data_IF_560355323224
#
_entry.id   IF_560355323224
#
_cell.length_a   1.000
_cell.length_b   1.000
_cell.length_c   1.000
_cell.angle_alpha   90.00
_cell.angle_beta   90.00
_cell.angle_gamma   90.00
#
_symmetry.space_group_name_H-M   'P 1'
#
loop_
_entity.id
_entity.type
_entity.pdbx_description
1 polymer ?
#
# COMPACT_ATOMS: atom_id res chain seq x y z
N UNK A 1 -43.35 56.18 40.23
CA UNK A 1 -41.89 56.59 40.49
C UNK A 1 -40.54 55.80 40.26
N UNK A 2 -39.60 56.52 39.57
CA UNK A 2 -38.05 55.91 39.54
C UNK A 2 -37.56 55.65 40.02
N UNK A 3 -36.23 55.20 40.48
CA UNK A 3 -35.50 54.86 41.69
C UNK A 3 -34.56 55.96 41.74
N UNK A 4 -33.92 56.61 40.81
CA UNK A 4 -33.28 58.01 40.65
C UNK A 4 -34.41 58.97 41.13
N UNK A 5 -35.72 58.82 40.72
CA UNK A 5 -36.63 59.92 41.56
C UNK A 5 -36.76 59.97 42.95
N UNK A 6 -37.05 58.56 43.25
CA UNK A 6 -37.07 58.20 45.18
C UNK A 6 -35.79 58.73 45.70
N UNK A 7 -34.65 58.11 44.94
CA UNK A 7 -33.41 58.42 45.42
C UNK A 7 -33.59 60.06 45.79
N UNK A 8 -33.68 60.80 44.90
CA UNK A 8 -33.62 62.04 44.48
C UNK A 8 -34.48 62.74 46.38
N UNK A 9 -35.30 62.46 46.24
CA UNK A 9 -36.88 62.00 47.00
C UNK A 9 -36.06 62.11 48.61
N UNK A 10 -35.14 61.36 49.24
CA UNK A 10 -34.48 60.58 49.70
C UNK A 10 -32.74 61.61 49.94
N UNK A 11 -32.26 62.38 48.90
CA UNK A 11 -31.51 63.08 49.03
C UNK A 11 -30.42 62.03 49.05
N UNK A 12 -30.16 61.40 48.75
CA UNK A 12 -29.07 59.84 48.31
C UNK A 12 -28.69 59.55 46.71
N UNK A 13 -27.84 60.40 46.58
CA UNK A 13 -26.97 60.25 45.25
C UNK A 13 -26.56 58.51 44.74
N UNK A 14 -26.80 57.75 45.66
CA UNK A 14 -26.59 56.11 44.93
C UNK A 14 -27.72 55.32 45.92
N UNK A 15 -27.96 54.11 45.27
CA UNK A 15 -28.86 52.93 45.95
C UNK A 15 -27.93 52.54 47.61
N UNK A 16 -28.40 52.98 48.64
CA UNK A 16 -27.62 52.20 49.76
C UNK A 16 -27.57 50.88 49.87
N UNK A 17 -26.70 50.67 50.81
CA UNK A 17 -25.92 49.22 50.75
C UNK A 17 -26.89 48.71 51.83
N UNK A 18 -27.55 49.21 53.07
CA UNK A 18 -28.47 48.41 53.67
C UNK A 18 -29.84 49.01 54.05
N UNK A 19 -30.81 48.53 54.53
CA UNK A 19 -31.62 49.50 55.14
C UNK A 19 -32.33 50.08 56.45
N UNK A 20 -31.02 50.12 56.84
CA UNK A 20 -30.48 51.06 58.05
C UNK A 20 -29.78 52.66 57.37
N UNK A 21 -29.39 52.57 56.05
CA UNK A 21 -28.64 53.82 55.78
C UNK A 21 -30.58 54.51 54.93
N UNK A 22 -31.26 53.71 54.60
CA UNK A 22 -32.58 54.20 54.27
C UNK A 22 -33.33 54.60 55.10
N UNK A 23 -33.10 53.94 56.49
CA UNK A 23 -33.84 54.36 57.62
C UNK A 23 -33.53 55.59 58.37
N UNK A 24 -32.19 55.86 58.29
CA UNK A 24 -31.53 57.28 58.96
C UNK A 24 -31.76 58.41 58.16
N UNK A 25 -31.75 58.00 56.44
CA UNK A 25 -32.12 59.36 55.85
C UNK A 25 -33.81 59.54 55.83
N UNK A 26 -34.28 58.78 56.09
CA UNK A 26 -35.96 58.87 56.16
C UNK A 26 -36.04 59.52 57.15
N UNK A 27 -35.70 59.17 58.56
CA UNK A 27 -35.79 59.89 59.96
C UNK A 27 -35.32 61.36 60.09
N UNK A 28 -34.28 61.59 59.12
CA UNK A 28 -33.50 62.94 59.13
C UNK A 28 -34.82 63.72 58.29
N UNK A 29 -34.77 63.36 56.94
CA UNK A 29 -36.60 64.03 56.48
C UNK A 29 -37.62 64.16 56.85
N UNK A 30 -37.74 63.48 57.45
CA UNK A 30 -39.09 62.68 58.43
C UNK A 30 -39.21 63.88 59.30
N UNK A 31 -38.28 64.39 59.84
CA UNK A 31 -38.10 65.16 60.78
C UNK A 31 -38.34 66.78 60.49
N UNK A 32 -37.79 66.77 59.63
CA UNK A 32 -38.26 68.41 58.40
C UNK A 32 -39.41 68.79 58.15
N UNK A 33 -40.05 67.60 57.85
CA UNK A 33 -41.15 67.56 56.69
C UNK A 33 -42.34 66.74 57.24
N UNK A 34 -42.37 66.88 58.50
CA UNK A 34 -43.95 66.60 59.14
C UNK A 34 -44.59 67.31 59.37
N UNK A 35 -45.72 66.96 59.10
CA UNK A 35 -47.26 68.06 59.00
C UNK A 35 -46.89 69.19 60.23
N UNK A 36 -46.82 68.54 61.77
CA UNK A 36 -46.70 69.42 62.84
C UNK A 36 -45.70 70.10 62.89
N UNK A 37 -44.36 69.92 61.91
CA UNK A 37 -43.22 70.93 61.99
C UNK A 37 -43.44 71.73 61.28
N UNK A 38 -44.65 72.14 60.54
CA UNK A 38 -44.66 73.51 59.64
C UNK A 38 -44.32 72.51 57.66
N UNK A 39 -44.21 71.20 57.63
CA UNK A 39 -44.11 70.55 56.50
C UNK A 39 -45.84 70.18 55.68
N UNK A 40 -46.02 69.92 54.97
CA UNK A 40 -46.84 69.52 53.93
C UNK A 40 -47.29 68.34 53.88
N UNK A 41 -48.59 67.37 53.94
CA UNK A 41 -48.88 66.07 54.00
C UNK A 41 -48.57 65.28 52.86
N UNK A 42 -48.84 65.76 51.59
CA UNK A 42 -48.42 65.82 50.20
C UNK A 42 -46.59 65.12 50.13
N UNK A 43 -45.78 66.15 50.71
CA UNK A 43 -44.57 65.90 51.09
C UNK A 43 -43.71 64.90 51.92
N UNK A 44 -44.96 64.52 52.71
CA UNK A 44 -44.52 63.34 53.83
C UNK A 44 -44.62 62.31 52.99
N UNK A 45 -46.11 62.11 53.08
CA UNK A 45 -46.66 60.81 51.78
C UNK A 45 -45.75 60.66 51.05
N UNK A 46 -44.78 61.44 49.88
CA UNK A 46 -44.09 61.11 48.82
C UNK A 46 -42.57 60.44 49.77
N UNK A 47 -42.43 61.13 50.64
CA UNK A 47 -40.77 60.60 51.25
C UNK A 47 -41.46 59.23 51.44
N UNK A 48 -42.63 58.64 52.14
CA UNK A 48 -42.49 57.22 52.73
C UNK A 48 -43.15 56.69 51.40
N UNK A 49 -43.20 57.01 50.09
CA UNK A 49 -43.49 56.39 48.98
C UNK A 49 -41.98 55.92 48.73
N UNK A 50 -41.02 57.25 48.68
CA UNK A 50 -39.49 56.80 48.14
C UNK A 50 -38.94 56.06 48.90
N UNK A 51 -39.10 55.73 50.51
CA UNK A 51 -38.58 54.70 51.49
C UNK A 51 -38.96 53.36 50.80
N UNK A 52 -40.20 53.21 51.07
CA UNK A 52 -40.75 51.73 50.32
C UNK A 52 -40.15 51.52 49.11
N UNK A 53 -40.05 52.24 47.82
CA UNK A 53 -39.39 51.82 46.37
C UNK A 53 -38.59 51.64 46.93
N UNK A 54 -37.27 52.28 47.45
CA UNK A 54 -35.68 51.78 47.63
C UNK A 54 -35.57 50.51 48.30
N UNK A 55 -36.50 50.44 49.25
CA UNK A 55 -36.29 49.60 50.41
C UNK A 55 -36.81 47.92 49.29
N UNK A 56 -38.01 47.93 48.20
CA UNK A 56 -38.00 47.24 47.28
C UNK A 56 -36.83 46.87 46.45
N UNK A 57 -36.23 48.03 46.07
CA UNK A 57 -35.23 47.99 45.07
C UNK A 57 -34.15 46.99 45.65
N UNK A 58 -33.55 47.05 46.93
CA UNK A 58 -32.68 46.49 48.04
C UNK A 58 -32.96 45.04 48.00
N UNK A 59 -34.17 44.63 47.97
CA UNK A 59 -34.76 43.32 47.95
C UNK A 59 -34.11 42.74 46.67
N UNK A 60 -34.40 42.89 45.80
CA UNK A 60 -34.27 42.53 44.52
C UNK A 60 -33.01 42.64 44.22
N UNK A 61 -32.02 43.25 44.20
CA UNK A 61 -30.35 43.26 44.14
C UNK A 61 -29.98 41.94 45.04
N UNK A 62 -30.35 41.27 46.23
CA UNK A 62 -29.45 40.95 46.73
C UNK A 62 -30.14 39.27 46.47
N UNK A 63 -31.68 39.21 46.11
CA UNK A 63 -32.09 38.03 45.53
C UNK A 63 -31.57 37.49 43.76
N UNK A 64 -30.93 38.90 43.48
CA UNK A 64 -30.19 38.44 41.98
C UNK A 64 -28.94 38.05 42.36
N UNK A 65 -28.45 38.77 43.21
CA UNK A 65 -26.82 38.35 43.65
C UNK A 65 -27.00 36.70 44.45
N UNK A 66 -27.56 36.15 44.98
CA UNK A 66 -28.30 34.68 45.63
C UNK A 66 -27.81 33.54 44.63
N UNK A 67 -28.60 34.18 43.35
CA UNK A 67 -29.31 33.54 42.91
C UNK A 67 -27.94 32.94 41.47
N UNK A 68 -27.65 34.45 41.35
CA UNK A 68 -25.86 33.84 40.78
C UNK A 68 -24.77 33.06 41.13
N UNK A 69 -24.91 32.98 42.28
CA UNK A 69 -24.19 32.57 43.02
C UNK A 69 -24.42 30.68 43.20
N UNK A 70 -25.62 30.87 43.21
CA UNK A 70 -26.03 29.08 43.18
C UNK A 70 -25.78 28.40 42.29
N UNK A 71 -26.26 29.57 40.72
CA UNK A 71 -25.50 28.97 39.20
C UNK A 71 -24.53 28.46 39.34
N UNK A 72 -23.66 29.53 39.99
CA UNK A 72 -22.01 29.31 39.85
C UNK A 72 -21.49 27.75 40.25
N UNK A 73 -22.21 27.42 41.51
CA UNK A 73 -21.45 26.45 42.53
C UNK A 73 -22.17 25.24 41.78
N UNK A 74 -23.73 25.70 40.87
CA UNK A 74 -23.72 24.20 40.07
C UNK A 74 -23.16 23.80 38.80
N UNK A 75 -23.37 25.12 38.46
CA UNK A 75 -21.92 24.95 36.99
C UNK A 75 -20.53 24.15 37.42
N UNK A 76 -19.68 24.91 37.92
CA UNK A 76 -18.73 24.07 38.57
C UNK A 76 -18.71 22.66 38.84
N UNK A 77 -19.52 22.46 39.93
CA UNK A 77 -19.74 21.26 40.08
C UNK A 77 -20.52 20.14 38.65
N UNK A 78 -20.69 20.14 38.22
CA UNK A 78 -21.24 19.96 36.66
C UNK A 78 -20.36 19.70 35.89
N UNK A 79 -19.05 20.69 35.88
CA UNK A 79 -17.88 20.67 35.37
C UNK A 79 -16.70 19.37 35.64
N UNK A 80 -16.81 19.53 36.77
CA UNK A 80 -16.07 18.33 37.43
C UNK A 80 -16.75 17.24 37.09
N UNK A 81 -17.75 16.87 37.18
CA UNK A 81 -18.37 15.67 36.70
C UNK A 81 -18.23 15.26 35.56
N UNK A 82 -18.25 16.02 34.81
CA UNK A 82 -17.68 15.76 32.79
C UNK A 82 -16.37 15.54 32.98
N UNK A 83 -15.64 15.99 34.06
CA UNK A 83 -13.92 15.91 33.73
C UNK A 83 -14.09 14.69 34.05
N UNK A 84 -14.53 14.32 35.46
CA UNK A 84 -14.22 12.61 35.29
C UNK A 84 -14.73 11.92 34.96
N UNK A 85 -16.34 12.09 33.88
CA UNK A 85 -16.54 11.40 33.10
C UNK A 85 -15.79 10.98 31.77
N UNK A 86 -15.05 12.14 31.78
CA UNK A 86 -14.39 12.45 30.46
C UNK A 86 -13.02 11.24 30.52
N UNK A 87 -12.44 11.49 31.39
CA UNK A 87 -11.05 11.04 32.39
C UNK A 87 -11.54 9.46 32.33
N UNK A 88 -12.79 8.96 32.82
CA UNK A 88 -12.96 7.33 32.35
C UNK A 88 -13.65 7.03 31.07
N UNK A 89 -14.01 7.38 30.53
CA UNK A 89 -14.13 7.74 28.89
C UNK A 89 -12.65 7.35 28.37
N UNK A 90 -11.54 8.23 28.79
CA UNK A 90 -10.45 8.16 27.94
C UNK A 90 -9.71 6.71 28.23
N UNK A 91 -9.64 6.46 29.62
CA UNK A 91 -8.89 5.20 30.20
C UNK A 91 -9.57 3.99 29.43
N UNK A 92 -11.41 4.05 29.41
CA UNK A 92 -11.90 3.25 28.99
C UNK A 92 -11.63 2.78 27.32
N UNK A 93 -11.39 3.73 26.57
CA UNK A 93 -11.54 3.68 24.91
C UNK A 93 -10.25 3.54 24.87
N UNK A 94 -8.64 3.65 25.62
CA UNK A 94 -7.26 3.25 25.54
C UNK A 94 -7.13 1.64 25.60
N UNK A 95 -8.07 1.23 26.73
CA UNK A 95 -7.85 -0.20 26.92
C UNK A 95 -8.76 -1.19 25.89
N UNK A 96 -9.67 -0.50 25.51
CA UNK A 96 -10.25 -1.26 23.97
C UNK A 96 -9.29 -0.89 22.96
N UNK A 97 -8.70 0.51 22.68
CA UNK A 97 -7.98 0.06 21.54
C UNK A 97 -6.87 -0.67 21.72
N UNK A 98 -6.14 -0.97 23.24
CA UNK A 98 -5.12 -1.61 23.54
C UNK A 98 -5.62 -3.39 22.89
N UNK A 99 -6.60 -3.96 23.46
CA UNK A 99 -7.46 -4.86 22.96
C UNK A 99 -7.45 -5.27 21.89
N UNK A 100 -7.76 -4.50 20.66
CA UNK A 100 -8.14 -4.04 19.51
C UNK A 100 -6.65 -4.31 18.36
N UNK A 101 -5.36 -3.56 18.89
CA UNK A 101 -4.31 -3.26 18.75
C UNK A 101 -4.12 -5.19 18.68
N UNK A 102 -3.76 -5.29 20.10
CA UNK A 102 -3.55 -6.89 20.12
C UNK A 102 -3.41 -8.25 19.39
N UNK A 103 -5.20 -7.45 19.04
CA UNK A 103 -5.91 -8.57 18.12
C UNK A 103 -5.36 -8.28 15.95
N UNK A 104 -5.69 -7.15 16.49
CA UNK A 104 -4.97 -7.25 14.91
C UNK A 104 -3.64 -7.12 14.90
N UNK A 105 -2.55 -7.22 15.58
CA UNK A 105 -0.98 -7.53 15.78
C UNK A 105 -0.93 -8.62 15.52
N UNK A 106 -1.32 -9.78 16.31
CA UNK A 106 -1.68 -10.94 15.87
C UNK A 106 -2.10 -11.46 14.62
N UNK A 107 -3.25 -10.94 14.14
CA UNK A 107 -4.05 -11.07 13.01
C UNK A 107 -2.84 -10.99 11.80
N UNK A 108 -2.04 -10.05 11.70
CA UNK A 108 -0.91 -9.00 10.91
C UNK A 108 -0.04 -10.22 11.59
N UNK A 109 0.45 -10.87 12.01
CA UNK A 109 1.92 -11.34 12.53
C UNK A 109 1.44 -13.18 11.68
N UNK A 110 0.31 -13.52 12.11
CA UNK A 110 -0.30 -14.58 11.36
C UNK A 110 -0.24 -14.31 9.40
N UNK A 111 -0.45 -13.60 9.25
CA UNK A 111 -0.78 -13.69 7.93
C UNK A 111 0.80 -13.33 7.56
N UNK A 112 1.56 -12.72 8.06
CA UNK A 112 3.13 -12.35 7.81
C UNK A 112 3.49 -13.65 7.47
N UNK A 113 3.54 -15.05 8.74
CA UNK A 113 4.22 -15.86 8.92
C UNK A 113 3.70 -16.80 7.69
N UNK A 114 2.08 -16.96 6.96
CA UNK A 114 1.62 -17.62 5.94
C UNK A 114 2.72 -16.76 4.99
N UNK A 115 2.91 -15.70 4.81
CA UNK A 115 3.67 -15.23 3.30
C UNK A 115 4.76 -15.73 3.36
N UNK A 116 5.55 -15.81 4.31
CA UNK A 116 6.87 -16.35 4.71
C UNK A 116 7.09 -17.68 4.11
N UNK A 117 6.68 -18.37 4.59
CA UNK A 117 5.80 -20.25 4.40
C UNK A 117 5.65 -20.03 3.13
N UNK A 118 4.78 -19.21 2.57
CA UNK A 118 4.44 -19.31 0.92
C UNK A 118 5.82 -18.85 0.10
N UNK A 119 6.46 -18.08 0.81
CA UNK A 119 8.15 -17.32 0.00
C UNK A 119 8.98 -18.90 -0.09
N UNK A 120 8.94 -19.46 1.04
CA UNK A 120 10.15 -20.56 1.43
C UNK A 120 9.03 -21.71 0.11
N UNK A 121 8.09 -22.10 0.62
CA UNK A 121 7.53 -22.87 -0.47
C UNK A 121 7.90 -23.22 -1.72
N UNK A 122 7.74 -22.06 -2.39
CA UNK A 122 8.11 -21.44 -3.66
C UNK A 122 9.34 -21.89 -4.35
N UNK A 123 10.43 -21.22 -3.31
CA UNK A 123 12.09 -21.53 -2.64
C UNK A 123 12.55 -23.23 -3.16
N UNK A 124 11.74 -23.62 -2.54
CA UNK A 124 11.80 -24.96 -2.15
C UNK A 124 11.70 -25.98 -3.81
N UNK A 125 10.62 -25.63 -4.27
CA UNK A 125 9.66 -26.70 -4.96
C UNK A 125 10.72 -26.88 -6.06
N UNK A 126 11.35 -25.67 -6.65
CA UNK A 126 11.92 -26.68 -8.00
C UNK A 126 13.28 -27.27 -7.70
N UNK A 127 13.66 -27.29 -6.67
CA UNK A 127 15.15 -28.01 -6.04
C UNK A 127 14.18 -29.75 -5.36
N UNK A 128 12.93 -29.39 -4.84
CA UNK A 128 12.10 -30.86 -4.59
C UNK A 128 11.95 -31.60 -6.39
N UNK A 129 11.49 -31.02 -7.09
CA UNK A 129 10.88 -31.49 -8.30
C UNK A 129 12.62 -32.09 -8.79
N UNK A 130 13.50 -31.24 -8.78
CA UNK A 130 14.57 -31.71 -9.66
C UNK A 130 14.85 -33.43 -8.71
N UNK A 131 14.97 -33.04 -7.33
CA UNK A 131 15.70 -34.43 -6.75
C UNK A 131 14.09 -35.12 -6.86
N UNK A 132 12.94 -35.18 -6.95
CA UNK A 132 11.76 -36.38 -7.33
C UNK A 132 12.24 -36.54 -8.53
N UNK A 133 12.73 -36.04 -9.46
CA UNK A 133 13.49 -36.37 -10.80
C UNK A 133 14.38 -37.41 -11.17
N UNK A 134 14.95 -36.77 -10.13
CA UNK A 134 16.67 -38.02 -10.10
C UNK A 134 16.76 -38.93 -9.77
N UNK A 135 15.55 -39.74 -8.42
CA UNK A 135 15.21 -40.73 -8.12
C UNK A 135 15.05 -41.46 -8.82
N UNK A 136 14.24 -41.50 -10.00
CA UNK A 136 14.07 -42.73 -11.12
C UNK A 136 13.89 -41.98 -12.30
N UNK A 137 14.80 -41.20 -13.06
CA UNK A 137 15.55 -40.15 -14.38
C UNK A 137 15.27 -41.10 -15.64
N UNK A 138 13.67 -40.64 -16.28
CA UNK A 138 13.80 -40.89 -17.46
C UNK A 138 13.79 -39.97 -18.29
N UNK A 139 14.42 -39.77 -19.45
CA UNK A 139 14.45 -38.89 -20.68
C UNK A 139 13.64 -39.08 -21.95
N UNK A 140 13.05 -38.35 -22.24
CA UNK A 140 12.21 -38.45 -23.56
C UNK A 140 12.05 -37.03 -24.30
N UNK A 141 12.22 -36.98 -25.70
CA UNK A 141 11.70 -36.07 -26.55
C UNK A 141 9.92 -35.51 -26.07
N UNK A 142 10.20 -34.30 -25.83
CA UNK A 142 8.96 -33.87 -25.49
C UNK A 142 8.58 -32.62 -26.56
N UNK A 143 7.81 -32.86 -27.70
CA UNK A 143 6.71 -31.72 -28.53
C UNK A 143 5.97 -30.84 -27.93
N UNK A 144 6.30 -29.73 -28.59
CA UNK A 144 5.34 -28.24 -28.18
C UNK A 144 4.17 -28.43 -29.06
N UNK A 145 2.72 -28.61 -28.71
CA UNK A 145 1.82 -29.03 -29.12
C UNK A 145 0.87 -27.40 -29.64
N UNK A 146 1.26 -26.70 -28.25
CA UNK A 146 0.36 -24.96 -28.90
C UNK A 146 1.27 -24.02 -28.08
N UNK A 147 0.58 -23.50 -27.93
CA UNK A 147 0.90 -21.97 -27.71
C UNK A 147 -0.37 -21.19 -27.27
N UNK A 148 -0.41 -20.25 -26.12
CA UNK A 148 -1.28 -19.92 -25.70
C UNK A 148 -1.16 -18.81 -25.48
N UNK A 149 -2.42 -18.13 -25.37
CA UNK A 149 -2.43 -16.17 -25.66
C UNK A 149 -1.63 -15.86 -23.93
N UNK A 150 -2.01 -16.49 -22.98
CA UNK A 150 -1.56 -16.29 -21.61
C UNK A 150 -0.41 -16.75 -21.29
N UNK A 151 0.97 -16.71 -22.28
CA UNK A 151 2.06 -16.54 -21.69
C UNK A 151 2.35 -18.59 -21.67
N UNK A 152 1.65 -19.42 -21.96
CA UNK A 152 1.62 -20.60 -21.75
C UNK A 152 1.93 -21.24 -22.73
N UNK A 153 2.88 -22.56 -23.00
CA UNK A 153 2.92 -23.39 -24.27
C UNK A 153 2.66 -24.79 -23.43
N UNK A 154 2.55 -25.35 -24.66
CA UNK A 154 1.92 -27.21 -24.03
C UNK A 154 3.40 -27.98 -24.72
N UNK A 155 3.58 -28.66 -24.11
CA UNK A 155 4.67 -29.99 -24.16
C UNK A 155 3.66 -31.33 -23.77
N UNK A 156 3.81 -32.10 -25.01
CA UNK A 156 3.99 -33.28 -24.77
C UNK A 156 4.33 -34.37 -25.08
N UNK A 157 4.84 -35.63 -24.61
CA UNK A 157 5.76 -36.69 -24.72
C UNK A 157 5.09 -38.07 -24.93
N UNK A 158 5.85 -38.98 -25.03
CA UNK A 158 4.86 -40.49 -24.47
C UNK A 158 5.94 -41.49 -24.23
N UNK A 159 5.45 -42.22 -23.03
CA UNK A 159 5.95 -42.72 -22.25
C UNK A 159 5.35 -44.05 -21.84
N UNK A 160 5.37 -45.25 -21.97
CA UNK A 160 5.07 -46.61 -21.42
C UNK A 160 3.58 -46.48 -22.79
N UNK A 161 3.39 -46.05 -23.86
CA UNK A 161 2.61 -46.13 -24.72
C UNK A 161 1.19 -44.97 -24.33
N UNK A 162 1.62 -44.04 -22.66
CA UNK A 162 0.48 -43.16 -22.66
C UNK A 162 1.46 -41.73 -23.21
N UNK A 163 0.22 -40.97 -23.63
CA UNK A 163 0.69 -39.37 -23.82
C UNK A 163 0.25 -38.91 -22.84
N UNK A 164 1.71 -37.86 -21.90
CA UNK A 164 1.79 -36.77 -21.43
C UNK A 164 1.16 -35.79 -21.79
N UNK A 165 0.96 -34.77 -21.19
CA UNK A 165 0.59 -33.39 -22.08
C UNK A 165 0.43 -32.44 -20.75
N UNK A 166 1.41 -31.49 -20.71
CA UNK A 166 1.46 -30.78 -19.79
C UNK A 166 1.61 -29.09 -20.03
N UNK A 167 1.48 -28.42 -19.56
CA UNK A 167 0.70 -26.77 -19.95
C UNK A 167 2.11 -25.83 -19.21
N UNK A 168 3.18 -25.67 -19.15
CA UNK A 168 4.46 -24.49 -18.85
C UNK A 168 4.14 -23.35 -18.88
N UNK A 169 4.62 -22.48 -17.77
CA UNK A 169 4.61 -21.24 -17.97
C UNK A 169 6.21 -20.51 -18.89
N UNK A 170 5.54 -19.85 -20.21
CA UNK A 170 6.69 -19.35 -20.50
C UNK A 170 7.02 -17.54 -20.24
N UNK A 171 7.86 -16.42 -20.86
CA UNK A 171 7.71 -15.09 -21.01
C UNK A 171 7.82 -15.06 -22.48
N UNK A 172 7.01 -13.78 -22.14
CA UNK A 172 7.00 -13.07 -23.60
C UNK A 172 8.06 -12.20 -23.82
N UNK A 173 8.88 -12.04 -24.55
CA UNK A 173 9.26 -10.95 -25.17
C UNK A 173 9.18 -10.68 -26.94
N UNK A 174 9.50 -9.26 -26.27
CA UNK A 174 9.03 -8.19 -27.32
C UNK A 174 7.45 -7.99 -27.61
N UNK A 175 6.55 -8.70 -26.77
CA UNK A 175 5.03 -9.16 -26.87
C UNK A 175 5.07 -10.03 -28.01
N UNK A 176 5.74 -10.45 -28.58
CA UNK A 176 5.48 -11.69 -29.44
C UNK A 176 6.08 -13.09 -29.41
N UNK A 177 7.26 -13.12 -28.68
CA UNK A 177 8.04 -14.46 -28.13
C UNK A 177 7.88 -15.05 -26.73
N UNK A 178 6.91 -16.04 -27.35
CA UNK A 178 6.91 -16.43 -25.86
C UNK A 178 8.48 -17.33 -26.18
N UNK A 179 9.15 -17.64 -25.22
CA UNK A 179 9.98 -18.11 -24.55
C UNK A 179 10.41 -18.83 -23.61
N UNK A 180 11.46 -19.90 -23.50
CA UNK A 180 11.31 -20.98 -22.47
C UNK A 180 12.57 -20.21 -21.75
N UNK A 181 12.95 -20.86 -20.20
CA UNK A 181 13.74 -20.54 -19.22
C UNK A 181 15.42 -20.55 -20.64
N UNK A 182 15.99 -21.05 -20.91
CA UNK A 182 17.10 -21.14 -22.19
C UNK A 182 16.84 -19.60 -22.80
N UNK A 183 15.75 -19.33 -23.54
CA UNK A 183 15.61 -18.08 -23.75
C UNK A 183 15.04 -18.13 -25.16
N UNK A 184 14.72 -19.14 -26.27
CA UNK A 184 14.61 -19.33 -27.42
C UNK A 184 13.03 -18.91 -27.55
N UNK A 185 12.39 -18.89 -28.38
CA UNK A 185 10.75 -18.88 -28.61
C UNK A 185 10.58 -20.63 -28.60
N UNK A 186 9.51 -20.50 -27.56
CA UNK A 186 9.21 -22.08 -27.68
C UNK A 186 7.76 -22.16 -28.92
N UNK A 187 8.24 -22.94 -29.96
CA UNK A 187 7.70 -23.04 -31.24
C UNK A 187 6.57 -24.85 -31.35
N UNK A 188 5.11 -24.48 -31.59
CA UNK A 188 4.86 -25.51 -32.51
C UNK A 188 5.46 -26.25 -33.42
N UNK A 189 5.31 -27.61 -32.73
CA UNK A 189 6.23 -28.85 -33.22
C UNK A 189 7.95 -28.86 -32.71
N UNK A 190 8.38 -27.93 -31.98
CA UNK A 190 9.81 -28.23 -31.45
C UNK A 190 9.99 -29.33 -30.63
N UNK A 191 10.79 -29.82 -30.78
CA UNK A 191 11.22 -30.75 -29.59
C UNK A 191 12.35 -30.83 -28.63
N UNK A 192 12.05 -30.80 -27.57
CA UNK A 192 13.09 -30.88 -26.39
C UNK A 192 13.31 -31.95 -25.72
N UNK A 193 14.33 -32.43 -24.83
CA UNK A 193 14.29 -33.20 -24.14
C UNK A 193 13.70 -32.90 -22.57
N UNK A 194 12.33 -33.86 -22.18
CA UNK A 194 12.15 -33.50 -21.10
C UNK A 194 12.80 -35.25 -20.35
N UNK A 195 12.92 -34.48 -18.99
CA UNK A 195 13.20 -35.29 -17.61
C UNK A 195 11.73 -35.69 -16.47
N UNK A 196 12.12 -36.38 -16.90
CA UNK A 196 10.98 -36.92 -15.36
C UNK A 196 11.13 -38.01 -14.42
N UNK A 197 9.97 -38.68 -13.01
CA UNK A 197 10.03 -39.68 -12.96
C UNK A 197 9.17 -40.59 -13.56
N UNK A 198 10.12 -41.29 -13.38
CA UNK A 198 9.55 -43.00 -14.08
C UNK A 198 8.03 -43.56 -13.14
N UNK A 199 8.00 -43.42 -12.07
CA UNK A 199 6.80 -43.86 -11.31
C UNK A 199 5.71 -42.66 -11.41
N UNK A 200 6.07 -41.35 -11.40
CA UNK A 200 5.17 -40.23 -11.20
C UNK A 200 5.74 -39.32 -12.12
N UNK A 201 5.08 -39.39 -13.34
CA UNK A 201 5.10 -38.17 -14.77
C UNK A 201 5.48 -36.79 -14.44
N UNK A 202 4.10 -36.45 -13.23
CA UNK A 202 4.06 -35.36 -12.98
C UNK A 202 4.75 -34.56 -12.51
N UNK A 203 6.31 -35.27 -11.82
CA UNK A 203 7.45 -34.61 -11.40
C UNK A 203 8.02 -34.87 -12.28
N UNK A 204 8.61 -33.50 -13.57
CA UNK A 204 9.45 -33.26 -14.89
C UNK A 204 9.59 -31.87 -14.42
N UNK A 205 10.70 -31.86 -15.61
CA UNK A 205 12.06 -30.84 -16.42
C UNK A 205 12.20 -30.74 -17.75
N UNK A 206 11.46 -29.73 -18.06
CA UNK A 206 11.85 -29.43 -19.45
C UNK A 206 13.08 -28.78 -19.62
N UNK A 207 14.27 -29.55 -20.22
CA UNK A 207 15.68 -28.83 -20.67
C UNK A 207 15.46 -28.44 -22.30
N UNK A 208 14.99 -26.81 -22.24
CA UNK A 208 15.28 -26.61 -23.22
C UNK A 208 16.55 -26.23 -23.64
N UNK A 209 17.59 -26.63 -23.01
CA UNK A 209 19.04 -26.11 -23.60
C UNK A 209 19.08 -27.51 -24.62
N UNK A 210 18.16 -28.67 -24.80
CA UNK A 210 18.92 -29.52 -25.56
C UNK A 210 17.49 -29.83 -26.62
N UNK A 211 18.04 -29.58 -27.59
CA UNK A 211 16.81 -29.28 -28.93
C UNK A 211 17.52 -30.16 -29.70
N UNK A 212 15.97 -31.06 -30.37
CA UNK A 212 16.45 -31.60 -32.15
C UNK A 212 17.31 -30.76 -33.04
N UNK A 213 17.85 -31.78 -33.89
CA UNK A 213 18.22 -30.89 -35.57
C UNK A 213 17.23 -30.15 -35.73
N UNK A 214 15.67 -30.43 -36.23
CA UNK A 214 14.54 -29.98 -36.76
C UNK A 214 14.57 -28.67 -36.06
N UNK A 215 14.36 -28.56 -34.78
CA UNK A 215 14.26 -27.42 -34.05
C UNK A 215 15.44 -26.38 -33.84
N UNK A 216 16.56 -27.13 -34.13
CA UNK A 216 17.91 -25.93 -34.16
C UNK A 216 17.71 -25.58 -35.72
N UNK A 217 17.46 -25.97 -36.80
CA UNK A 217 17.03 -25.55 -38.40
C UNK A 217 16.04 -24.62 -38.17
N UNK A 218 15.09 -24.78 -37.55
CA UNK A 218 14.37 -23.77 -36.73
C UNK A 218 14.04 -22.70 -36.97
N UNK A 219 15.12 -22.36 -35.24
CA UNK A 219 16.02 -21.44 -34.88
C UNK A 219 16.90 -20.88 -35.80
N UNK A 220 17.53 -21.74 -36.83
CA UNK A 220 18.66 -20.60 -37.96
C UNK A 220 17.77 -20.08 -38.44
N UNK A 221 16.68 -20.60 -38.99
CA UNK A 221 15.90 -19.47 -39.95
C UNK A 221 15.49 -18.55 -39.60
N UNK A 222 15.38 -18.28 -37.96
CA UNK A 222 14.97 -16.86 -37.27
C UNK A 222 15.85 -15.84 -37.45
N UNK A 223 17.55 -16.59 -37.24
CA UNK A 223 18.81 -15.50 -36.21
C UNK A 223 19.28 -15.75 -37.86
N UNK A 224 19.18 -16.41 -38.61
CA UNK A 224 20.11 -16.22 -40.20
C UNK A 224 20.13 -14.52 -40.66
N UNK A 225 19.04 -13.83 -40.54
CA UNK A 225 18.81 -12.89 -40.76
C UNK A 225 19.55 -11.77 -39.61
N UNK A 226 19.26 -11.50 -38.98
CA UNK A 226 19.35 -10.79 -37.87
C UNK A 226 21.18 -10.82 -37.90
N UNK A 227 21.74 -12.13 -37.32
CA UNK A 227 22.79 -12.45 -37.21
C UNK A 227 24.11 -11.89 -39.01
N UNK A 228 23.20 -12.04 -39.90
CA UNK A 228 24.37 -11.75 -41.08
C UNK A 228 24.40 -10.30 -41.09
N UNK A 229 23.01 -9.29 -40.55
CA UNK A 229 23.68 -8.04 -40.30
C UNK A 229 24.13 -6.98 -39.48
N UNK A 230 23.83 -8.26 -38.08
CA UNK A 230 24.94 -7.79 -37.01
C UNK A 230 26.50 -7.99 -37.66
N UNK A 231 26.72 -8.92 -38.33
CA UNK A 231 27.88 -9.33 -38.76
C UNK A 231 28.90 -8.42 -39.89
N UNK A 232 27.80 -7.80 -40.46
CA UNK A 232 27.91 -7.15 -42.18
C UNK A 232 28.31 -8.17 -42.95
N UNK A 233 27.85 -9.26 -43.31
CA UNK A 233 27.85 -10.45 -43.90
C UNK A 233 26.70 -10.58 -44.42
N UNK A 234 26.76 -10.84 -46.15
CA UNK A 234 25.61 -11.61 -47.03
C UNK A 234 24.93 -12.34 -46.34
N UNK A 235 23.17 -12.07 -46.62
CA UNK A 235 22.61 -13.77 -45.77
C UNK A 235 22.69 -14.85 -46.32
N UNK A 236 23.24 -14.68 -47.52
CA UNK A 236 23.40 -16.44 -48.13
C UNK A 236 24.71 -16.88 -47.89
N UNK A 237 25.53 -16.21 -46.98
CA UNK A 237 27.06 -16.03 -46.71
C UNK A 237 27.46 -17.65 -45.91
N UNK A 238 28.29 -18.94 -46.37
CA UNK A 238 28.72 -19.72 -45.74
C UNK A 238 28.59 -19.61 -44.34
N UNK A 239 29.44 -18.75 -44.06
CA UNK A 239 30.07 -18.25 -42.71
C UNK A 239 28.75 -18.09 -41.67
N UNK A 240 27.79 -17.55 -41.95
CA UNK A 240 26.94 -17.39 -41.22
C UNK A 240 26.25 -18.66 -40.62
N UNK A 241 26.60 -19.69 -41.87
CA UNK A 241 25.63 -20.67 -41.35
C UNK A 241 26.37 -21.32 -40.15
N UNK A 242 27.73 -21.40 -40.89
CA UNK A 242 29.11 -21.74 -39.52
C UNK A 242 28.63 -21.23 -38.20
N UNK A 243 28.90 -20.16 -38.28
CA UNK A 243 28.84 -19.04 -37.15
C UNK A 243 27.75 -19.63 -36.33
N UNK A 244 26.62 -19.50 -36.71
CA UNK A 244 25.17 -20.29 -36.14
C UNK A 244 25.76 -21.69 -35.37
N UNK A 245 26.24 -22.87 -36.05
CA UNK A 245 26.20 -23.66 -36.25
C UNK A 245 27.48 -24.05 -34.73
N UNK A 246 28.12 -23.28 -34.72
CA UNK A 246 29.24 -23.56 -33.33
C UNK A 246 29.13 -22.64 -32.77
N UNK A 247 28.29 -21.50 -32.57
CA UNK A 247 27.57 -21.02 -31.49
C UNK A 247 26.59 -21.95 -30.77
N UNK A 248 25.61 -22.44 -31.61
CA UNK A 248 24.81 -23.48 -30.92
C UNK A 248 25.69 -24.44 -30.31
N UNK A 249 27.22 -25.26 -30.66
CA UNK A 249 27.55 -26.29 -30.32
C UNK A 249 28.32 -25.91 -28.99
N UNK A 250 28.87 -23.98 -29.28
CA UNK A 250 30.14 -24.12 -27.71
C UNK A 250 29.31 -23.54 -26.88
N UNK A 251 28.26 -22.91 -27.16
CA UNK A 251 27.60 -21.93 -26.06
C UNK A 251 25.96 -22.31 -25.93
N UNK A 252 25.66 -23.30 -26.66
CA UNK A 252 24.50 -23.78 -27.00
C UNK A 252 23.24 -23.25 -27.09
N UNK A 253 21.67 -23.36 -26.81
CA UNK A 253 21.06 -22.22 -27.17
C UNK A 253 20.64 -20.76 -26.55
N UNK A 254 21.12 -20.35 -25.19
CA UNK A 254 21.50 -19.70 -24.94
C UNK A 254 22.39 -18.42 -25.51
N UNK A 255 23.83 -19.18 -26.09
CA UNK A 255 24.00 -18.54 -27.41
C UNK A 255 23.44 -18.04 -28.47
N UNK A 256 22.12 -19.34 -28.81
CA UNK A 256 22.11 -18.49 -30.13
C UNK A 256 20.66 -17.21 -29.39
N UNK A 257 20.52 -17.31 -28.23
CA UNK A 257 19.23 -16.15 -27.91
C UNK A 257 19.81 -14.99 -28.16
N UNK A 258 21.42 -14.96 -27.65
CA UNK A 258 22.19 -13.74 -27.86
C UNK A 258 22.03 -13.40 -29.27
N UNK A 259 22.37 -14.32 -30.14
CA UNK A 259 22.51 -13.98 -31.62
C UNK A 259 20.90 -13.49 -31.73
N UNK A 260 19.85 -13.89 -31.50
CA UNK A 260 18.48 -13.34 -32.00
C UNK A 260 17.85 -12.38 -31.55
N UNK A 261 17.90 -12.25 -29.97
CA UNK A 261 17.82 -11.00 -29.33
C UNK A 261 18.62 -9.89 -29.26
N UNK A 262 20.31 -10.26 -29.66
CA UNK A 262 21.28 -9.03 -29.77
C UNK A 262 21.09 -7.24 -30.63
N UNK A 263 19.55 -7.04 -30.93
CA UNK A 263 19.24 -5.89 -31.53
C UNK A 263 18.50 -5.40 -30.45
N UNK A 264 17.60 -6.17 -29.47
CA UNK A 264 17.09 -6.38 -28.49
C UNK A 264 17.56 -5.02 -27.52
N UNK A 265 16.18 -3.92 -26.69
CA UNK A 265 17.48 -3.15 -25.93
C UNK A 265 17.10 -3.73 -24.54
N UNK A 266 17.58 -4.07 -23.47
CA UNK A 266 17.74 -4.55 -21.86
C UNK A 266 16.73 -4.41 -21.08
N UNK A 267 15.95 -2.90 -21.77
CA UNK A 267 14.40 -3.53 -21.29
C UNK A 267 13.29 -4.23 -21.40
N UNK A 268 13.24 -4.82 -22.50
CA UNK A 268 12.75 -5.62 -23.73
C UNK A 268 13.10 -7.28 -23.09
N UNK A 269 13.94 -7.00 -23.18
CA UNK A 269 15.19 -8.15 -22.46
C UNK A 269 15.84 -8.21 -22.42
N UNK A 270 15.96 -8.32 -20.70
CA UNK A 270 17.15 -8.58 -19.91
C UNK A 270 18.28 -9.37 -19.58
N UNK A 271 18.02 -10.67 -19.98
CA UNK A 271 18.78 -11.44 -19.86
C UNK A 271 19.73 -11.80 -21.42
N UNK A 272 19.04 -11.53 -22.64
CA UNK A 272 19.28 -12.06 -24.11
C UNK A 272 19.12 -10.22 -24.88
N UNK A 273 20.11 -9.26 -24.94
CA UNK A 273 20.13 -7.92 -25.05
C UNK A 273 21.18 -7.47 -26.46
N UNK A 274 21.11 -6.48 -26.67
CA UNK A 274 22.30 -5.84 -27.67
C UNK A 274 23.27 -5.74 -26.91
N UNK A 275 23.52 -5.51 -25.55
CA UNK A 275 24.63 -5.43 -24.33
C UNK A 275 25.23 -6.78 -24.25
N UNK A 276 24.59 -7.82 -24.00
CA UNK A 276 24.68 -9.02 -24.01
C UNK A 276 25.27 -10.12 -24.81
N UNK A 277 25.04 -8.98 -25.97
CA UNK A 277 25.42 -9.40 -27.34
C UNK A 277 26.99 -9.36 -27.83
N UNK A 278 26.94 -8.26 -27.52
CA UNK A 278 27.81 -7.04 -27.82
C UNK A 278 29.39 -7.44 -26.91
N UNK A 279 28.71 -8.31 -25.56
CA UNK A 279 29.41 -8.87 -24.73
C UNK A 279 29.98 -10.01 -25.79
N UNK A 280 29.23 -10.74 -25.81
CA UNK A 280 29.78 -11.91 -26.35
C UNK A 280 30.25 -12.39 -27.47
N UNK A 281 29.95 -11.35 -28.64
CA UNK A 281 30.82 -10.80 -29.82
C UNK A 281 32.35 -10.92 -29.23
N UNK A 282 32.21 -9.86 -28.37
CA UNK A 282 34.52 -9.33 -27.87
C UNK A 282 34.29 -10.49 -26.66
N UNK A 283 34.12 -12.00 -26.69
CA UNK A 283 34.86 -12.38 -25.93
C UNK A 283 35.46 -13.34 -26.46
N UNK A 284 36.73 -13.66 -26.43
CA UNK A 284 37.34 -14.81 -26.52
C UNK A 284 37.48 -16.11 -27.23
N UNK A 285 36.53 -16.56 -27.04
CA UNK A 285 35.93 -17.78 -27.37
C UNK A 285 34.99 -17.72 -28.90
N UNK A 286 34.33 -16.70 -28.30
CA UNK A 286 33.17 -16.14 -29.88
C UNK A 286 34.23 -15.92 -31.29
N UNK A 287 35.70 -14.72 -30.94
CA UNK A 287 36.56 -14.27 -31.88
C UNK A 287 37.37 -15.33 -32.29
N UNK A 288 37.73 -16.16 -31.43
CA UNK A 288 38.14 -17.55 -32.51
C UNK A 288 37.33 -18.28 -33.27
N UNK A 289 36.04 -18.80 -32.78
CA UNK A 289 35.01 -19.65 -33.49
C UNK A 289 34.81 -18.23 -34.79
N UNK A 290 34.89 -17.15 -34.22
CA UNK A 290 34.28 -16.44 -35.84
C UNK A 290 35.58 -16.33 -36.89
N UNK A 291 36.72 -16.43 -36.46
CA UNK A 291 38.23 -16.04 -37.28
C UNK A 291 37.97 -17.49 -38.06
N UNK A 292 37.69 -18.86 -37.08
CA UNK A 292 37.73 -19.95 -37.71
C UNK A 292 36.75 -20.27 -38.97
N UNK A 293 35.52 -19.59 -38.66
CA UNK A 293 34.33 -19.69 -39.58
C UNK A 293 34.99 -19.13 -41.03
N UNK A 294 35.65 -17.61 -40.89
CA UNK A 294 35.58 -16.90 -42.23
C UNK A 294 37.32 -17.19 -42.64
N UNK A 295 38.11 -18.46 -41.94
CA UNK A 295 39.08 -19.03 -42.56
C UNK A 295 40.16 -17.70 -42.48
N UNK A 296 40.11 -16.97 -41.24
CA UNK A 296 41.21 -16.09 -40.82
C UNK A 296 42.02 -16.65 -39.85
N UNK A 297 43.12 -16.88 -40.13
CA UNK A 297 43.88 -17.53 -38.78
C UNK A 297 44.34 -15.93 -37.71
#
# INVERSE_FOLDING_TARGET
>A
MKITEALRILELDTLPKDEQEVSVAYKRLAKKHHPDSGGTEEAFQQLGAAVEYVLRALALVDATVERGERRSKEADALAEKRAIMRAEMLKRRAEEDRKRNIQATWGISVILVLIVLSGIGMLIQPRFIHWMVEKERVERMATVIGTGPDRSYTISWNYQGQTYTEMLNGRFIDGKWLVGPAGMPMMKGGKYIVSFNARNPDYFELKDKYIDPETADRYFSLVKYPLAAALDLPDTDPDVVCIYWSVLDQFGVDGVAHLFFGALPMRKNWKHNERSFQALKKSEPFQKLYRSCLGIE
#
